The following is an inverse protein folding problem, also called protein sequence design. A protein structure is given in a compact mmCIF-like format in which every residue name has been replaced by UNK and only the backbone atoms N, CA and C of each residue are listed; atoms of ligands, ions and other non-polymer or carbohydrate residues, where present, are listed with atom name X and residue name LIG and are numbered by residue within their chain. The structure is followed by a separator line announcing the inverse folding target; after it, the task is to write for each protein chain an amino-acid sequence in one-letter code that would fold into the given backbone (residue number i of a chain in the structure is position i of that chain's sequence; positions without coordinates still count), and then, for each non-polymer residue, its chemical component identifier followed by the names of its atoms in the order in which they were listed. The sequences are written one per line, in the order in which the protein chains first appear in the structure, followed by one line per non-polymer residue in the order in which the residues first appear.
data_IF_046579230409
#
_entry.id   IF_046579230409
#
_cell.length_a   1.000
_cell.length_b   1.000
_cell.length_c   1.000
_cell.angle_alpha   90.00
_cell.angle_beta   90.00
_cell.angle_gamma   90.00
#
_symmetry.space_group_name_H-M   'P 1'
#
loop_
_entity.id
_entity.type
_entity.pdbx_description
1 polymer ?
#
# COMPACT_ATOMS: atom_id res chain seq x y z
N UNK A 1 16.48 -0.49 4.17
CA UNK A 1 14.95 -0.43 4.79
C UNK A 1 13.95 0.04 3.57
N UNK A 2 12.67 -0.82 3.37
CA UNK A 2 11.74 -0.63 2.04
C UNK A 2 10.40 -0.11 2.66
N UNK A 3 10.11 0.73 2.06
CA UNK A 3 8.59 1.05 2.57
C UNK A 3 7.14 1.00 1.15
N UNK A 4 6.42 0.57 1.57
CA UNK A 4 5.30 0.79 0.45
C UNK A 4 3.88 1.76 1.07
N UNK A 5 3.94 2.60 -0.03
CA UNK A 5 2.54 3.41 1.18
C UNK A 5 1.49 2.96 0.38
N UNK A 6 0.42 2.87 0.76
CA UNK A 6 -0.80 2.64 0.60
C UNK A 6 -1.51 4.09 -0.29
N UNK A 7 -2.36 3.42 -0.84
CA UNK A 7 -3.21 4.84 -1.96
C UNK A 7 -3.57 5.86 -0.68
N UNK A 8 -4.09 6.17 0.57
CA UNK A 8 -4.29 6.74 1.06
C UNK A 8 -3.16 8.01 1.51
N UNK A 9 -1.90 7.16 1.77
CA UNK A 9 -0.95 7.99 2.04
C UNK A 9 -0.63 9.04 1.13
N UNK A 10 -0.88 8.09 -0.35
CA UNK A 10 -0.30 8.83 -1.52
C UNK A 10 -1.25 10.46 -1.83
N UNK A 11 -2.80 9.75 -1.26
CA UNK A 11 -3.42 10.89 -1.51
C UNK A 11 -3.30 12.32 -0.64
N UNK A 12 -3.15 11.99 0.68
CA UNK A 12 -2.88 12.75 1.78
C UNK A 12 -1.46 13.92 1.39
N UNK A 13 -0.12 13.08 0.63
CA UNK A 13 0.94 13.66 0.46
C UNK A 13 0.55 14.62 -0.99
N UNK A 14 -0.75 14.41 -1.55
CA UNK A 14 -1.43 15.07 -3.46
C UNK A 14 -1.52 16.47 -2.51
N UNK A 15 -2.83 16.31 -1.19
CA UNK A 15 -3.26 17.26 -0.33
C UNK A 15 -2.04 18.31 0.22
N UNK A 16 -0.68 17.88 0.89
CA UNK A 16 0.04 18.70 1.12
C UNK A 16 -0.46 18.53 2.74
N UNK A 17 -0.54 17.24 2.94
CA UNK A 17 -0.70 16.95 4.36
C UNK A 17 0.85 16.93 5.32
N UNK A 18 1.18 17.86 5.88
CA UNK A 18 2.64 18.21 6.72
C UNK A 18 3.14 16.95 7.32
N UNK A 19 2.32 16.64 8.06
CA UNK A 19 2.46 15.08 8.87
C UNK A 19 3.06 13.87 8.14
N UNK A 20 1.83 13.82 6.90
CA UNK A 20 2.28 12.95 6.20
C UNK A 20 3.57 12.95 5.19
N UNK A 21 4.00 14.23 4.96
CA UNK A 21 4.97 14.63 4.14
C UNK A 21 6.31 14.57 5.35
N UNK A 22 5.97 14.67 5.91
CA UNK A 22 7.42 14.87 7.43
C UNK A 22 7.44 13.43 7.61
N UNK A 23 6.67 12.50 7.44
CA UNK A 23 6.68 10.98 7.81
C UNK A 23 7.61 10.84 6.94
N UNK A 24 7.47 10.91 5.66
CA UNK A 24 8.13 10.24 4.43
C UNK A 24 9.46 11.02 4.29
N UNK A 25 9.40 11.88 4.46
CA UNK A 25 10.84 12.91 4.33
C UNK A 25 12.17 11.90 5.35
N UNK A 26 11.39 12.09 6.67
CA UNK A 26 12.06 11.48 7.99
C UNK A 26 12.78 9.75 7.40
N UNK A 27 11.83 9.21 6.94
CA UNK A 27 11.75 8.03 6.70
C UNK A 27 13.02 8.26 5.12
N UNK A 28 13.11 9.03 4.49
CA UNK A 28 13.54 8.47 3.34
C UNK A 28 15.50 9.43 3.99
N UNK A 29 15.55 10.47 4.45
CA UNK A 29 16.48 10.73 5.52
C UNK A 29 17.43 9.76 6.05
N UNK A 30 16.64 8.52 6.50
CA UNK A 30 17.48 7.63 7.42
C UNK A 30 17.61 6.84 5.83
N UNK A 31 17.39 6.78 4.92
CA UNK A 31 18.01 6.06 4.10
C UNK A 31 16.80 4.85 3.75
N UNK A 32 15.75 5.06 3.82
CA UNK A 32 14.85 4.10 3.55
C UNK A 32 14.46 4.61 1.63
N UNK A 33 13.59 3.59 0.80
CA UNK A 33 13.84 3.38 -0.21
C UNK A 33 12.20 3.04 0.15
N UNK A 34 11.08 3.98 -0.79
CA UNK A 34 10.25 3.88 -0.89
C UNK A 34 9.03 3.88 -2.33
N UNK A 35 8.36 3.02 -1.66
CA UNK A 35 7.61 2.29 -3.22
C UNK A 35 6.43 2.18 -2.98
N UNK A 36 5.65 2.40 -4.30
CA UNK A 36 4.10 2.25 -4.44
C UNK A 36 3.71 0.78 -5.69
N UNK A 37 2.34 0.36 -4.98
CA UNK A 37 2.22 -0.80 -6.19
C UNK A 37 1.84 0.23 -7.60
N UNK A 38 1.70 -0.62 -8.98
CA UNK A 38 0.80 0.32 -10.16
C UNK A 38 -0.51 0.38 -9.43
N UNK A 39 -1.04 -0.51 -8.64
CA UNK A 39 -2.28 -0.36 -8.27
C UNK A 39 -2.73 0.83 -7.83
N UNK A 40 -2.06 1.20 -7.20
CA UNK A 40 -1.62 2.50 -6.02
C UNK A 40 -2.17 3.69 -7.17
N UNK A 41 -1.27 3.73 -8.66
CA UNK A 41 -1.34 4.68 -9.11
C UNK A 41 -2.17 4.39 -10.00
N UNK A 42 -2.82 3.72 -10.43
CA UNK A 42 -4.13 3.38 -11.16
C UNK A 42 -5.15 3.98 -10.58
N UNK A 43 -5.33 3.59 -8.94
CA UNK A 43 -6.59 4.64 -8.17
C UNK A 43 -6.39 5.71 -7.84
N UNK A 44 -5.20 6.35 -7.97
CA UNK A 44 -4.85 8.06 -8.10
C UNK A 44 -5.51 8.35 -9.46
N UNK A 45 -5.41 8.15 -10.48
CA UNK A 45 -5.69 8.33 -11.89
C UNK A 45 -7.05 8.52 -11.80
N UNK A 46 -7.33 7.57 -11.07
CA UNK A 46 -8.87 7.26 -11.07
C UNK A 46 -9.98 8.30 -10.39
N UNK A 47 -9.05 8.57 -9.09
CA UNK A 47 -9.90 9.73 -8.03
C UNK A 47 -9.66 11.39 -8.65
N UNK A 48 -8.69 11.72 -9.53
CA UNK A 48 -8.30 12.59 -10.11
C UNK A 48 -9.59 12.82 -11.53
N UNK A 49 -9.88 12.22 -12.26
CA UNK A 49 -10.96 11.88 -13.44
C UNK A 49 -12.37 11.74 -12.61
N UNK A 50 -12.46 10.91 -11.49
CA UNK A 50 -13.63 11.13 -10.48
C UNK A 50 -14.03 12.68 -9.94
N UNK A 51 -12.89 12.94 -9.71
CA UNK A 51 -13.32 14.21 -9.12
C UNK A 51 -13.21 15.43 -9.79
N UNK A 52 -12.61 15.58 -11.01
CA UNK A 52 -12.40 16.29 -11.55
C UNK A 52 -10.85 17.41 -11.06
N UNK A 53 -10.29 16.94 -10.78
CA UNK A 53 -9.10 17.11 -10.01
C UNK A 53 -8.64 18.76 -11.05
N UNK A 54 -8.35 19.90 -10.80
CA UNK A 54 -8.00 20.42 -11.35
C UNK A 54 -6.53 21.17 -11.77
N UNK A 55 -5.84 21.79 -12.16
CA UNK A 55 -4.47 21.73 -12.79
C UNK A 55 -3.67 21.78 -12.04
N UNK A 56 -3.27 22.32 -10.88
CA UNK A 56 -2.49 22.47 -9.72
C UNK A 56 -2.50 21.33 -8.54
N UNK A 57 -3.63 20.59 -9.05
CA UNK A 57 -3.57 19.39 -8.05
C UNK A 57 -2.94 17.98 -9.13
N UNK A 58 -3.53 18.08 -10.50
CA UNK A 58 -3.42 17.44 -11.20
C UNK A 58 -1.63 17.36 -11.11
N UNK A 59 -0.75 18.44 -11.61
CA UNK A 59 0.62 18.89 -11.20
C UNK A 59 1.36 18.34 -10.05
N UNK A 60 0.78 18.83 -9.04
CA UNK A 60 1.19 17.76 -8.01
C UNK A 60 1.34 16.44 -7.94
N UNK A 61 0.15 15.91 -8.30
CA UNK A 61 0.09 14.71 -8.36
C UNK A 61 1.35 13.83 -9.40
N UNK A 62 1.32 14.33 -10.55
CA UNK A 62 2.23 14.13 -11.83
C UNK A 62 3.45 14.24 -10.93
N UNK A 63 3.98 15.11 -10.55
CA UNK A 63 5.44 15.21 -9.68
C UNK A 63 5.63 14.09 -8.38
N UNK A 64 4.36 13.99 -7.72
CA UNK A 64 4.82 13.41 -6.94
C UNK A 64 4.88 11.41 -7.63
N UNK A 65 4.13 11.07 -8.30
CA UNK A 65 4.20 9.87 -8.88
C UNK A 65 5.76 9.64 -10.07
N UNK A 66 5.99 10.60 -10.31
CA UNK A 66 7.73 10.98 -11.34
C UNK A 66 8.52 10.10 -9.69
N UNK A 67 8.60 10.71 -8.44
CA UNK A 67 9.54 11.16 -7.61
C UNK A 67 9.45 9.28 -7.16
N UNK A 68 8.02 8.70 -7.44
CA UNK A 68 8.43 7.14 -6.54
C UNK A 68 8.04 6.52 -7.25
N UNK A 69 8.71 5.18 -7.07
CA UNK A 69 8.76 3.59 -7.59
C UNK A 69 7.79 2.82 -8.05
N UNK A 70 6.71 3.14 -9.27
CA UNK A 70 5.62 1.87 -9.06
C UNK A 70 6.52 0.46 -9.04
N UNK A 71 6.03 -0.40 -8.13
CA UNK A 71 5.92 -2.32 -9.04
C UNK A 71 4.80 -2.56 -9.35
N UNK A 72 4.98 -2.97 -10.58
CA UNK A 72 4.26 -3.79 -11.57
C UNK A 72 3.67 -5.00 -11.17
N UNK A 73 2.75 -5.52 -11.23
CA UNK A 73 1.94 -6.64 -11.14
C UNK A 73 2.26 -7.32 -12.71
N UNK A 74 3.26 -8.07 -12.61
CA UNK A 74 3.95 -8.85 -13.69
C UNK A 74 4.77 -10.46 -13.37
N UNK A 75 4.74 -10.77 -12.18
CA UNK A 75 5.41 -12.02 -11.63
C UNK A 75 4.46 -13.05 -10.95
N UNK A 76 4.98 -14.26 -11.30
CA UNK A 76 4.33 -15.18 -10.60
C UNK A 76 4.44 -15.10 -9.15
N UNK A 77 5.61 -14.67 -8.44
CA UNK A 77 5.83 -14.84 -7.18
C UNK A 77 4.66 -13.81 -6.16
N UNK A 78 4.66 -12.67 -6.74
CA UNK A 78 3.56 -11.98 -6.58
C UNK A 78 2.11 -12.11 -6.28
N UNK A 79 1.66 -13.18 -7.35
CA UNK A 79 0.46 -13.63 -7.94
C UNK A 79 0.18 -14.42 -6.19
N UNK A 80 1.38 -15.54 -6.14
CA UNK A 80 1.38 -16.60 -5.43
C UNK A 80 1.28 -15.67 -3.81
N UNK A 81 1.73 -14.53 -3.69
CA UNK A 81 1.38 -13.52 -2.32
C UNK A 81 0.14 -13.36 -1.96
N UNK A 82 -0.49 -12.99 -3.73
CA UNK A 82 -1.74 -12.15 -3.50
C UNK A 82 -2.85 -13.62 -3.34
N UNK A 83 -2.57 -14.79 -3.74
CA UNK A 83 -3.56 -15.92 -3.36
C UNK A 83 -3.08 -16.40 -1.58
N UNK A 84 -1.63 -15.96 -1.25
CA UNK A 84 -1.67 -16.66 0.90
C UNK A 84 -2.45 -15.38 1.34
N UNK A 85 -2.57 -13.89 1.33
CA UNK A 85 -2.92 -13.03 2.21
C UNK A 85 -4.42 -13.15 1.70
N UNK A 86 -4.81 -13.48 0.63
CA UNK A 86 -6.06 -13.47 0.42
C UNK A 86 -6.87 -14.74 1.31
N UNK A 87 -6.38 -16.03 1.02
CA UNK A 87 -6.76 -16.94 1.91
C UNK A 87 -6.34 -16.69 3.75
N UNK A 88 -5.47 -16.61 3.99
CA UNK A 88 -5.08 -15.98 5.28
C UNK A 88 -6.73 -15.23 5.32
N UNK A 89 -6.57 -14.27 5.28
CA UNK A 89 -7.38 -13.21 5.31
C UNK A 89 -9.21 -13.65 5.36
N UNK A 90 -9.50 -14.68 4.86
CA UNK A 90 -10.63 -15.42 4.55
C UNK A 90 -10.75 -16.79 5.51
N UNK A 91 -9.71 -16.87 6.69
CA UNK A 91 -9.37 -18.23 6.90
C UNK A 91 -9.20 -19.51 6.57
N UNK A 92 -8.82 -19.24 4.95
CA UNK A 92 -8.52 -20.49 4.16
C UNK A 92 -7.21 -20.96 3.92
N UNK A 93 -5.97 -20.33 4.46
CA UNK A 93 -5.00 -20.48 4.09
C UNK A 93 -4.49 -22.28 4.94
N UNK A 94 -4.27 -22.74 3.43
CA UNK A 94 -3.92 -24.27 4.26
C UNK A 94 -2.55 -24.70 4.64
N UNK A 95 -1.63 -22.87 5.35
CA UNK A 95 -0.70 -23.68 6.07
C UNK A 95 -0.56 -22.34 7.12
N UNK A 96 -1.28 -21.30 6.95
CA UNK A 96 -0.68 -20.47 8.22
C UNK A 96 -2.45 -20.12 8.59
N UNK A 97 -2.89 -20.08 9.63
CA UNK A 97 -4.25 -19.79 10.56
C UNK A 97 -4.10 -18.62 10.86
N UNK A 98 -5.50 -18.08 10.45
CA UNK A 98 -5.59 -16.59 11.35
C UNK A 98 -5.90 -16.95 12.92
N UNK A 99 -5.14 -16.09 13.76
CA UNK A 99 -5.71 -16.24 15.49
C UNK A 99 -7.61 -16.46 15.77
N UNK A 100 -7.85 -17.70 16.41
CA UNK A 100 -8.99 -17.60 16.87
C UNK A 100 -9.40 -16.39 17.43
N UNK A 101 -10.75 -15.55 17.39
CA UNK A 101 -11.34 -14.66 17.51
C UNK A 101 -11.58 -13.37 16.74
N UNK A 102 -10.82 -13.47 15.16
CA UNK A 102 -10.77 -12.71 14.43
C UNK A 102 -11.38 -13.57 13.41
N UNK A 103 -12.44 -12.38 13.00
CA UNK A 103 -13.44 -12.64 11.62
C UNK A 103 -12.93 -12.59 10.58
N UNK A 104 -13.22 -13.42 9.72
CA UNK A 104 -12.76 -13.56 8.67
C UNK A 104 -12.57 -12.02 7.85
N UNK A 105 -11.89 -11.47 7.15
CA UNK A 105 -12.26 -10.33 6.31
C UNK A 105 -11.91 -10.74 4.91
N UNK A 106 -12.63 -10.23 3.82
CA UNK A 106 -12.90 -9.83 3.25
C UNK A 106 -12.44 -8.18 2.03
N UNK A 107 -10.95 -8.75 1.88
CA UNK A 107 -10.44 -7.28 1.50
C UNK A 107 -10.83 -7.07 0.25
N UNK A 108 -10.30 -5.70 -0.50
CA UNK A 108 -10.59 -5.05 -1.18
C UNK A 108 -9.78 -6.08 -2.51
N UNK A 109 -9.56 -6.14 -3.55
CA UNK A 109 -8.28 -6.80 -4.53
C UNK A 109 -7.19 -6.09 -5.04
N UNK A 110 -7.54 -4.80 -4.65
CA UNK A 110 -6.58 -3.84 -4.63
C UNK A 110 -5.45 -3.92 -3.72
N UNK A 111 -6.17 -3.43 -2.00
CA UNK A 111 -5.73 -3.61 -1.08
C UNK A 111 -4.99 -5.09 -0.91
N UNK A 112 -5.55 -6.25 -1.62
CA UNK A 112 -4.61 -7.57 -1.90
C UNK A 112 -3.35 -7.35 -2.34
N UNK A 113 -3.34 -6.80 -3.74
CA UNK A 113 -2.57 -6.21 -4.59
C UNK A 113 -1.06 -5.72 -3.66
N UNK A 114 -1.45 -4.33 -2.94
CA UNK A 114 -0.78 -3.82 -2.01
C UNK A 114 -0.21 -4.22 -1.51
N UNK A 115 -0.92 -5.64 -0.50
CA UNK A 115 -0.18 -6.10 0.55
C UNK A 115 0.59 -7.16 -0.12
N UNK A 116 0.43 -7.78 -0.91
CA UNK A 116 1.34 -8.47 -2.19
C UNK A 116 2.57 -7.79 -2.61
N UNK A 117 2.47 -6.45 -2.70
CA UNK A 117 3.53 -5.90 -3.09
C UNK A 117 4.94 -5.58 -2.21
N UNK A 118 4.01 -5.39 -0.57
CA UNK A 118 4.91 -5.01 0.39
C UNK A 118 5.64 -6.35 1.02
N UNK A 119 4.55 -7.43 0.77
CA UNK A 119 5.52 -8.66 1.12
C UNK A 119 6.62 -9.06 0.13
N UNK A 120 5.96 -8.92 -1.23
CA UNK A 120 7.23 -9.55 -2.28
C UNK A 120 8.45 -8.32 -1.52
N UNK A 121 8.53 -7.32 -1.34
CA UNK A 121 9.65 -6.40 -1.11
C UNK A 121 9.98 -6.50 -0.12
N UNK A 122 9.46 -7.13 1.38
CA UNK A 122 10.09 -7.12 2.56
C UNK A 122 9.80 -6.38 3.02
N UNK A 123 8.81 -5.44 3.12
CA UNK A 123 8.79 -4.25 2.97
C UNK A 123 7.81 -3.82 4.60
N UNK A 124 7.99 -2.34 4.48
CA UNK A 124 7.21 -1.86 5.56
C UNK A 124 5.67 -1.46 5.17
N UNK A 125 4.32 -1.91 5.03
CA UNK A 125 3.50 -1.12 4.57
C UNK A 125 3.09 -0.01 5.31
N UNK A 126 3.26 0.99 5.05
CA UNK A 126 2.20 2.36 5.61
C UNK A 126 1.09 2.63 5.20
N UNK A 127 0.13 3.37 6.32
CA UNK A 127 -1.50 3.10 5.79
C UNK A 127 -1.85 4.02 6.93
N UNK A 128 -3.49 4.34 6.45
CA UNK A 128 -4.05 5.14 7.58
C UNK A 128 -5.03 4.17 8.15
N UNK A 129 -5.10 3.08 7.14
CA UNK A 129 -6.21 2.04 7.48
C UNK A 129 -6.21 1.15 8.18
N UNK A 130 -6.95 0.48 9.00
CA UNK A 130 -6.95 -0.78 9.55
C UNK A 130 -7.66 -1.46 8.89
N UNK A 131 -7.55 -2.06 7.44
CA UNK A 131 -8.10 -3.33 6.85
C UNK A 131 -7.10 -3.73 6.79
N UNK A 132 -5.63 -3.59 6.95
CA UNK A 132 -4.62 -4.35 7.13
C UNK A 132 -3.86 -5.05 8.12
N UNK A 133 -4.31 -4.26 9.39
CA UNK A 133 -4.39 -4.52 10.97
C UNK A 133 -4.31 -6.29 10.78
N UNK A 134 -4.54 -7.43 10.44
CA UNK A 134 -4.33 -8.27 10.47
C UNK A 134 -3.27 -9.42 9.91
N UNK A 135 -2.87 -8.13 8.95
CA UNK A 135 -1.63 -9.05 8.56
C UNK A 135 0.33 -8.38 8.89
N UNK A 136 -0.41 -7.87 9.71
CA UNK A 136 0.79 -6.88 11.01
C UNK A 136 1.95 -8.07 11.27
N UNK A 137 3.21 -8.06 11.33
CA UNK A 137 3.79 -8.95 11.99
C UNK A 137 3.30 -10.71 11.51
N UNK A 138 2.52 -11.02 10.39
CA UNK A 138 2.53 -12.19 9.45
C UNK A 138 3.26 -12.22 8.77
N UNK A 139 2.95 -11.18 7.69
CA UNK A 139 3.56 -11.47 5.96
C UNK A 139 4.46 -10.26 6.10
N UNK A 140 4.55 -8.75 6.63
CA UNK A 140 5.24 -8.03 6.66
C UNK A 140 4.61 -7.06 7.57
N UNK A 141 5.73 -5.80 8.43
CA UNK A 141 4.93 -4.81 9.16
C UNK A 141 3.97 -3.56 8.67
N UNK A 142 3.22 -3.40 9.50
CA UNK A 142 2.18 -2.49 8.94
C UNK A 142 2.51 -1.12 9.83
N UNK A 143 3.11 0.30 9.62
CA UNK A 143 2.72 1.16 10.29
C UNK A 143 1.85 2.38 9.94
N UNK A 144 1.44 2.74 11.13
CA UNK A 144 0.01 3.74 11.20
C UNK A 144 0.52 4.73 11.18
N UNK A 145 0.03 5.22 10.06
CA UNK A 145 0.42 6.99 9.95
C UNK A 145 -0.69 7.67 10.39
#
# INVERSE_FOLDING_TARGET
MYFVLDTNILVHLIRENEQIIQLVEDLEKEGAEVFISIVSVGEIYSLAYQFAWGKHKLQEMERLLEQLIPIPIDNKELAKMYAEIDTYSQHKNPIIAMPKGISAKNMGKNDIWIAATAYLLEATLITMDNDFNHLDSVYFNVLKA
#
